data_IF_610019352882
#
_entry.id   IF_610019352882
#
_cell.length_a   1.000
_cell.length_b   1.000
_cell.length_c   1.000
_cell.angle_alpha   90.00
_cell.angle_beta   90.00
_cell.angle_gamma   90.00
#
_symmetry.space_group_name_H-M   'P 1'
#
loop_
_entity.id
_entity.type
_entity.pdbx_description
1 polymer ?
#
# COMPACT_ATOMS: atom_id res chain seq x y z
N UNK A 1 8.75 -0.72 -11.39
CA UNK A 1 8.30 -0.26 -12.75
C UNK A 1 7.62 0.63 -12.26
N UNK A 2 7.89 1.72 -13.07
CA UNK A 2 6.83 2.72 -12.79
C UNK A 2 5.70 2.72 -14.14
N UNK A 3 3.97 3.00 -13.59
CA UNK A 3 3.42 3.53 -13.88
C UNK A 3 2.23 4.62 -14.11
N UNK A 4 2.49 5.11 -15.24
CA UNK A 4 1.55 6.51 -14.96
C UNK A 4 0.15 6.44 -14.41
N UNK A 5 -0.31 7.64 -14.04
CA UNK A 5 -1.75 7.17 -13.27
C UNK A 5 -2.54 7.43 -14.37
N UNK A 6 -3.09 7.67 -15.25
CA UNK A 6 -3.90 6.95 -16.56
C UNK A 6 -3.47 5.85 -17.06
N UNK A 7 -2.65 4.78 -16.99
CA UNK A 7 -2.43 3.35 -17.09
C UNK A 7 -2.74 2.67 -15.76
N UNK A 8 -2.78 3.16 -14.77
CA UNK A 8 -2.53 2.38 -13.44
C UNK A 8 -4.38 1.49 -13.68
N UNK A 9 -5.00 2.31 -13.93
CA UNK A 9 -6.68 1.36 -14.19
C UNK A 9 -6.74 0.05 -14.70
N UNK A 10 -5.82 -0.09 -16.04
CA UNK A 10 -5.97 -0.62 -17.18
C UNK A 10 -4.65 -1.98 -16.48
N UNK A 11 -3.37 -1.23 -15.80
CA UNK A 11 -2.66 -2.47 -15.51
C UNK A 11 -3.39 -3.25 -13.97
N UNK A 12 -3.87 -2.76 -12.92
CA UNK A 12 -4.59 -3.33 -12.26
C UNK A 12 -5.82 -4.30 -12.09
N UNK A 13 -6.31 -4.76 -13.29
CA UNK A 13 -7.32 -4.96 -13.99
C UNK A 13 -6.55 -6.40 -14.14
N UNK A 14 -5.69 -6.22 -15.25
CA UNK A 14 -4.73 -7.31 -15.88
C UNK A 14 -3.57 -7.83 -15.00
N UNK A 15 -3.14 -7.35 -13.96
CA UNK A 15 -2.17 -8.01 -12.89
C UNK A 15 -2.32 -7.15 -11.53
N UNK A 16 -2.20 -7.66 -10.45
CA UNK A 16 -1.71 -7.66 -9.46
C UNK A 16 -0.19 -7.66 -8.98
N UNK A 17 1.01 -6.89 -8.24
CA UNK A 17 1.81 -6.89 -7.79
C UNK A 17 1.42 -6.64 -5.98
N UNK A 18 2.46 -7.80 -5.31
CA UNK A 18 1.96 -7.33 -4.22
C UNK A 18 2.59 -5.90 -3.64
N UNK A 19 3.40 -5.41 -4.13
CA UNK A 19 3.84 -4.12 -3.28
C UNK A 19 3.12 -2.97 -4.62
N UNK A 20 2.80 -1.58 -4.45
CA UNK A 20 2.94 -0.39 -4.83
C UNK A 20 3.05 0.35 -4.00
N UNK A 21 3.91 1.14 -4.90
CA UNK A 21 4.44 2.55 -4.04
C UNK A 21 3.95 3.93 -4.78
N UNK A 22 3.10 4.64 -3.87
CA UNK A 22 2.33 5.94 -4.95
C UNK A 22 3.33 7.09 -4.42
N UNK A 23 3.88 7.60 -5.14
CA UNK A 23 4.71 8.82 -4.99
C UNK A 23 3.97 10.36 -6.20
N UNK A 24 3.83 11.29 -5.58
CA UNK A 24 3.61 12.33 -6.48
C UNK A 24 3.55 13.93 -5.79
N UNK A 25 3.70 14.55 -6.20
CA UNK A 25 3.31 16.19 -5.34
C UNK A 25 2.38 16.55 -5.39
N UNK A 26 1.27 16.16 -6.27
CA UNK A 26 -0.48 16.41 -6.79
C UNK A 26 -0.95 15.54 -5.93
N UNK A 27 -1.42 16.34 -4.97
CA UNK A 27 -3.09 15.44 -3.89
C UNK A 27 -3.67 15.20 -4.86
N UNK A 28 -4.60 15.56 -5.43
CA UNK A 28 -5.82 14.80 -6.35
C UNK A 28 -4.96 13.68 -6.98
N UNK A 29 -4.42 13.52 -8.04
CA UNK A 29 -3.82 12.16 -8.31
C UNK A 29 -3.21 11.58 -7.21
N UNK A 30 -2.89 11.60 -6.42
CA UNK A 30 -2.59 10.71 -5.31
C UNK A 30 -3.72 10.13 -4.88
N UNK A 31 -4.36 10.64 -4.16
CA UNK A 31 -6.01 10.75 -3.88
C UNK A 31 -6.54 9.20 -4.66
N UNK A 32 -6.40 9.65 -5.51
CA UNK A 32 -7.30 8.85 -6.98
C UNK A 32 -6.31 7.72 -7.12
N UNK A 33 -4.93 7.79 -6.84
CA UNK A 33 -4.58 6.41 -7.34
C UNK A 33 -4.51 5.41 -6.52
N UNK A 34 -4.35 5.87 -4.85
CA UNK A 34 -4.75 5.07 -3.57
C UNK A 34 -6.07 4.78 -4.01
N UNK A 35 -7.02 5.57 -4.27
CA UNK A 35 -8.32 5.22 -4.04
C UNK A 35 -8.69 3.90 -5.17
N UNK A 36 -8.22 3.49 -6.48
CA UNK A 36 -8.14 3.01 -7.40
C UNK A 36 -7.59 1.71 -6.74
N UNK A 37 -6.77 1.57 -6.28
CA UNK A 37 -5.95 0.52 -5.77
C UNK A 37 -6.65 0.05 -4.97
N UNK A 38 -7.25 0.63 -3.58
CA UNK A 38 -8.40 0.30 -2.64
C UNK A 38 -9.44 -0.61 -3.13
N UNK A 39 -10.19 0.29 -4.28
CA UNK A 39 -11.17 -0.68 -5.16
C UNK A 39 -10.42 -1.89 -6.02
N UNK A 40 -9.55 -1.85 -6.48
CA UNK A 40 -8.84 -2.74 -7.04
C UNK A 40 -8.65 -4.19 -5.64
N UNK A 41 -7.96 -4.17 -4.98
CA UNK A 41 -7.75 -4.57 -3.49
C UNK A 41 -9.36 -5.18 -3.04
N UNK A 42 -10.02 -4.30 -2.98
CA UNK A 42 -11.37 -5.11 -2.32
C UNK A 42 -11.97 -6.07 -3.30
N UNK A 43 -12.13 -6.13 -4.66
CA UNK A 43 -12.52 -6.35 -5.90
C UNK A 43 -11.62 -7.94 -5.96
N UNK A 44 -10.63 -8.08 -6.20
CA UNK A 44 -9.61 -9.56 -5.56
C UNK A 44 -9.62 -10.20 -4.49
N UNK A 45 -10.62 -9.55 -3.38
CA UNK A 45 -11.08 -10.48 -2.05
C UNK A 45 -10.26 -9.80 -0.66
N UNK A 46 -9.54 -8.63 -1.14
CA UNK A 46 -8.90 -7.91 0.25
C UNK A 46 -10.02 -7.22 1.11
N UNK A 47 -10.39 -7.89 1.81
CA UNK A 47 -11.73 -7.11 2.49
C UNK A 47 -11.13 -6.76 4.34
N UNK A 48 -9.89 -6.58 4.56
CA UNK A 48 -9.22 -5.98 5.56
C UNK A 48 -8.23 -5.26 5.02
N UNK A 49 -8.02 -3.87 5.90
CA UNK A 49 -7.17 -2.93 5.96
C UNK A 49 -7.09 -2.38 6.80
N UNK A 50 -5.33 -2.67 7.26
CA UNK A 50 -4.67 -1.80 8.34
C UNK A 50 -4.03 -0.45 7.84
N UNK A 51 -3.98 0.32 8.09
CA UNK A 51 -2.90 1.80 7.75
C UNK A 51 -2.55 2.56 8.96
N UNK A 52 -0.99 2.46 8.31
CA UNK A 52 0.17 2.63 9.20
C UNK A 52 0.48 4.19 8.89
N UNK A 53 0.82 4.98 9.56
CA UNK A 53 1.63 6.50 9.94
C UNK A 53 2.91 6.54 10.00
N UNK A 54 4.02 6.20 8.58
CA UNK A 54 4.87 6.23 9.43
C UNK A 54 6.10 7.26 9.49
N UNK A 55 5.64 7.44 10.82
CA UNK A 55 6.81 8.81 11.19
C UNK A 55 7.93 8.62 11.68
N UNK A 56 9.24 9.50 11.90
CA UNK A 56 10.02 9.51 11.84
C UNK A 56 10.91 8.36 13.41
N UNK A 57 9.88 7.93 13.81
CA UNK A 57 9.87 7.01 15.08
C UNK A 57 9.07 6.01 14.91
N UNK A 58 8.74 5.66 13.49
CA UNK A 58 7.87 4.47 13.18
C UNK A 58 8.46 3.00 13.39
N UNK A 59 7.88 1.86 14.18
CA UNK A 59 8.45 1.11 14.23
C UNK A 59 7.98 -0.20 13.49
N UNK A 60 8.81 -0.09 12.62
CA UNK A 60 8.90 -1.25 11.13
C UNK A 60 8.64 -2.58 11.81
N UNK A 61 8.87 -2.81 12.93
CA UNK A 61 8.64 -4.52 13.34
C UNK A 61 6.69 -4.32 13.38
N UNK A 62 6.56 -3.47 13.52
CA UNK A 62 4.55 -3.76 13.62
C UNK A 62 4.38 -3.90 11.74
N UNK A 63 5.02 -4.07 11.22
CA UNK A 63 4.92 -4.13 9.65
C UNK A 63 4.82 -5.74 9.86
N UNK A 64 5.81 -6.28 10.17
CA UNK A 64 6.54 -7.39 9.37
C UNK A 64 5.33 -8.64 11.23
N UNK A 65 4.74 -7.85 12.07
CA UNK A 65 4.38 -8.63 12.95
C UNK A 65 3.08 -8.45 12.10
N UNK A 66 2.15 -6.98 11.50
CA UNK A 66 0.57 -7.10 10.77
C UNK A 66 0.96 -8.41 9.78
N UNK A 67 2.11 -8.23 9.04
CA UNK A 67 2.34 -9.30 7.62
C UNK A 67 2.66 -10.67 8.12
N UNK A 68 2.48 -10.99 9.51
CA UNK A 68 2.86 -12.29 9.88
C UNK A 68 1.22 -12.92 10.33
N UNK A 69 0.46 -11.79 10.90
CA UNK A 69 -0.48 -12.08 11.89
C UNK A 69 -2.01 -12.71 10.28
N UNK A 70 -1.90 -14.04 11.11
CA UNK A 70 -3.13 -14.44 10.40
C UNK A 70 -4.32 -14.47 10.80
N UNK A 71 -5.16 -13.51 9.65
CA UNK A 71 -6.66 -13.00 10.16
C UNK A 71 -7.25 -14.27 10.32
N UNK A 72 -8.28 -13.96 11.63
CA UNK A 72 -9.34 -15.21 11.41
C UNK A 72 -10.37 -15.09 11.31
N UNK A 73 -10.67 -13.96 10.47
CA UNK A 73 -12.24 -13.00 9.81
C UNK A 73 -11.83 -13.55 8.26
N UNK A 74 -10.64 -13.16 7.49
CA UNK A 74 -10.03 -12.93 6.28
C UNK A 74 -9.22 -13.38 5.53
N UNK A 75 -8.81 -14.03 4.82
CA UNK A 75 -8.10 -14.72 3.92
C UNK A 75 -6.62 -13.67 3.24
N UNK A 76 -7.01 -12.43 3.15
CA UNK A 76 -6.46 -11.94 2.68
C UNK A 76 -6.57 -10.13 2.91
N UNK A 77 -5.59 -9.34 3.11
CA UNK A 77 -5.36 -7.73 3.79
C UNK A 77 -4.57 -6.94 2.96
N UNK A 78 -4.79 -5.91 3.01
CA UNK A 78 -4.25 -4.84 2.56
C UNK A 78 -3.38 -4.48 3.60
N UNK A 79 -2.34 -4.33 3.73
CA UNK A 79 -1.39 -3.31 4.63
C UNK A 79 -0.98 -1.45 3.82
N UNK A 80 -1.42 -0.67 4.60
CA UNK A 80 -1.28 0.84 3.76
C UNK A 80 -0.22 1.43 4.51
N UNK A 81 0.78 1.86 4.47
CA UNK A 81 1.74 2.95 5.29
C UNK A 81 1.95 4.52 3.98
N UNK A 82 1.29 5.06 5.14
CA UNK A 82 1.50 6.64 4.47
C UNK A 82 2.96 7.37 5.50
N UNK A 83 3.29 7.56 4.25
CA UNK A 83 5.02 8.31 4.54
C UNK A 83 5.09 10.00 4.87
N UNK A 84 4.41 10.36 5.15
CA UNK A 84 4.87 11.89 5.05
C UNK A 84 5.90 12.73 4.97
N UNK A 85 7.20 11.84 5.25
CA UNK A 85 8.22 12.27 4.73
C UNK A 85 8.83 12.25 3.85
N UNK A 86 7.87 11.53 3.24
CA UNK A 86 8.49 10.65 1.54
C UNK A 86 9.55 9.96 1.61
N UNK A 87 10.33 9.57 2.52
CA UNK A 87 11.41 8.83 2.67
C UNK A 87 10.94 7.50 3.55
N UNK A 88 10.84 6.33 3.29
CA UNK A 88 11.41 4.91 4.28
C UNK A 88 12.44 5.12 5.38
N UNK A 89 12.79 4.79 6.27
CA UNK A 89 14.18 4.84 6.22
C UNK A 89 14.85 3.52 6.16
N UNK A 90 15.72 3.28 6.31
CA UNK A 90 16.55 2.51 6.26
C UNK A 90 16.58 0.91 6.83
N UNK A 91 15.77 0.69 7.53
CA UNK A 91 14.69 -0.35 7.96
C UNK A 91 13.81 -0.21 7.47
N UNK A 92 12.70 0.44 6.76
CA UNK A 92 11.67 0.54 5.91
C UNK A 92 12.03 -0.27 4.65
N UNK A 93 13.08 0.73 3.77
CA UNK A 93 13.43 0.32 2.87
C UNK A 93 13.71 -1.40 2.16
N UNK A 94 14.36 -2.18 3.76
CA UNK A 94 14.33 -3.74 3.81
C UNK A 94 13.38 -4.36 3.41
N UNK A 95 11.89 -3.69 3.95
CA UNK A 95 11.17 -4.95 4.11
C UNK A 95 9.97 -4.47 2.91
N UNK A 96 10.27 -3.21 1.90
CA UNK A 96 9.66 -3.17 0.50
C UNK A 96 9.90 -3.47 -0.61
#
# INVERSE_FOLDING_TARGET
MQIRPEQLRNDLIKKQYPVYMVCGDEPLQHREAVDMLRKAAHHYGYEERDVYTADAHFDWNLLLVAANELSLFCSKKVIEIHMPAGRPSDKGAALI
#
